data_IF_391544319735
#
_entry.id   IF_391544319735
#
_cell.length_a   1.000
_cell.length_b   1.000
_cell.length_c   1.000
_cell.angle_alpha   90.00
_cell.angle_beta   90.00
_cell.angle_gamma   90.00
#
_symmetry.space_group_name_H-M   'P 1'
#
loop_
_entity.id
_entity.type
_entity.pdbx_description
1 polymer ?
#
# COMPACT_ATOMS: atom_id res chain seq x y z
N UNK A 1 -13.49 5.80 -12.61
CA UNK A 1 -12.36 4.72 -12.24
C UNK A 1 -11.88 4.32 -11.09
N UNK A 2 -12.52 3.81 -9.96
CA UNK A 2 -11.41 3.59 -8.64
C UNK A 2 -10.38 2.71 -9.37
N UNK A 3 -9.09 2.47 -9.14
CA UNK A 3 -8.34 1.01 -9.48
C UNK A 3 -8.72 0.88 -8.29
N UNK A 4 -8.89 -0.81 -8.55
CA UNK A 4 -8.95 -2.17 -7.49
C UNK A 4 -8.66 -2.05 -6.12
N UNK A 5 -7.12 -1.29 -6.26
CA UNK A 5 -6.16 -0.85 -4.96
C UNK A 5 -4.98 -0.26 -5.50
N UNK A 6 -4.59 0.21 -4.27
CA UNK A 6 -3.25 1.73 -4.78
C UNK A 6 -2.51 1.48 -3.04
N UNK A 7 -1.50 2.24 -3.22
CA UNK A 7 -0.86 2.76 -2.16
C UNK A 7 -1.64 3.62 -1.13
N UNK A 8 -1.67 3.87 -0.10
CA UNK A 8 -1.78 4.90 0.76
C UNK A 8 -1.42 5.05 1.49
N UNK A 9 -1.55 6.25 2.30
CA UNK A 9 -0.79 6.84 3.38
C UNK A 9 -1.89 7.82 4.57
N UNK A 10 -1.19 7.71 5.74
CA UNK A 10 -2.24 8.55 6.41
C UNK A 10 -1.79 9.96 6.11
N UNK A 11 -2.84 10.64 6.08
CA UNK A 11 -3.04 12.11 5.99
C UNK A 11 -2.07 12.91 7.11
N UNK A 12 -2.00 12.48 8.50
CA UNK A 12 -0.72 13.26 9.22
C UNK A 12 0.48 13.18 8.51
N UNK A 13 0.73 11.90 8.00
CA UNK A 13 2.14 11.88 7.57
C UNK A 13 2.39 13.10 6.17
N UNK A 14 1.49 13.19 5.42
CA UNK A 14 0.89 14.21 4.26
C UNK A 14 1.58 15.25 4.85
N UNK A 15 1.00 16.21 6.03
CA UNK A 15 0.54 17.12 6.72
C UNK A 15 2.18 17.40 7.22
N UNK A 16 2.74 16.15 8.04
CA UNK A 16 3.95 16.64 8.67
C UNK A 16 5.19 16.77 7.95
N UNK A 17 5.27 16.31 6.76
CA UNK A 17 6.09 16.09 5.33
C UNK A 17 5.88 17.56 4.88
N UNK A 18 4.79 18.31 4.77
CA UNK A 18 4.29 19.72 3.93
C UNK A 18 3.89 18.85 2.49
N UNK A 19 3.07 17.87 2.53
CA UNK A 19 2.50 17.49 1.35
C UNK A 19 3.59 17.53 0.35
N UNK A 20 4.77 16.56 0.54
CA UNK A 20 5.46 16.13 -0.41
C UNK A 20 4.89 15.74 -2.03
N UNK A 21 5.08 15.88 -3.02
CA UNK A 21 4.99 14.81 -4.31
C UNK A 21 6.00 13.58 -4.12
N UNK A 22 4.61 12.36 -3.91
CA UNK A 22 4.65 11.08 -4.29
C UNK A 22 4.23 10.71 -5.63
N UNK A 23 5.51 10.39 -6.30
CA UNK A 23 5.08 9.71 -7.85
C UNK A 23 5.44 8.26 -7.75
N UNK A 24 6.26 7.91 -7.00
CA UNK A 24 7.27 6.40 -7.07
C UNK A 24 7.10 6.10 -5.91
N UNK A 25 7.57 4.23 -6.20
CA UNK A 25 7.66 3.69 -4.94
C UNK A 25 8.52 4.11 -3.51
N UNK A 26 9.58 4.68 -4.53
CA UNK A 26 10.29 4.81 -3.80
C UNK A 26 10.49 6.17 -3.01
N UNK A 27 9.66 7.72 -3.73
CA UNK A 27 9.28 8.57 -2.65
C UNK A 27 8.35 8.08 -1.56
N UNK A 28 7.30 7.21 -1.91
CA UNK A 28 6.41 6.61 -0.86
C UNK A 28 7.12 5.83 0.32
N UNK A 29 8.08 5.00 0.19
CA UNK A 29 9.14 4.35 0.82
C UNK A 29 9.97 5.68 1.56
N UNK A 30 10.56 6.95 0.91
CA UNK A 30 11.51 7.63 1.65
C UNK A 30 10.17 8.23 2.77
N UNK A 31 9.06 8.39 2.43
CA UNK A 31 7.93 9.58 3.22
C UNK A 31 7.09 8.73 4.53
N UNK A 32 7.41 7.26 4.12
CA UNK A 32 7.36 6.71 5.75
C UNK A 32 7.89 5.98 6.25
N UNK A 33 9.64 6.09 5.58
CA UNK A 33 10.74 6.16 6.43
C UNK A 33 11.02 7.46 7.20
N UNK A 34 10.99 8.42 6.80
CA UNK A 34 11.17 9.63 7.19
C UNK A 34 10.43 10.11 8.55
N UNK A 35 9.09 9.62 8.18
CA UNK A 35 7.71 9.81 9.42
C UNK A 35 8.11 8.66 10.41
N UNK A 36 8.11 7.57 10.19
CA UNK A 36 8.82 6.70 11.42
C UNK A 36 9.72 6.90 12.04
N UNK A 37 11.11 7.49 11.33
CA UNK A 37 12.53 7.92 12.37
C UNK A 37 11.55 9.12 12.86
N UNK A 38 10.66 10.06 13.10
CA UNK A 38 10.88 10.89 13.44
C UNK A 38 9.71 10.66 14.66
N UNK A 39 8.84 9.85 14.15
CA UNK A 39 7.61 9.51 15.26
C UNK A 39 7.73 7.21 15.24
N UNK A 40 8.61 7.36 16.00
CA UNK A 40 8.62 5.43 16.08
C UNK A 40 7.31 5.08 16.77
N UNK A 41 7.15 5.90 17.91
CA UNK A 41 5.89 4.99 18.10
C UNK A 41 4.11 6.12 17.90
N UNK A 42 3.09 5.74 18.42
CA UNK A 42 1.84 6.32 18.24
C UNK A 42 1.80 6.89 20.25
N UNK A 43 1.04 7.75 20.44
CA UNK A 43 0.89 8.38 21.39
C UNK A 43 0.66 7.78 22.83
N UNK A 44 0.10 6.35 22.32
CA UNK A 44 -0.44 5.42 23.17
C UNK A 44 0.80 4.32 23.38
N UNK A 45 2.16 4.81 23.00
CA UNK A 45 3.30 4.23 23.10
C UNK A 45 3.09 2.97 22.24
N UNK A 46 2.24 2.75 20.99
CA UNK A 46 2.36 1.27 19.70
C UNK A 46 3.38 1.66 18.71
N UNK A 47 4.34 0.72 18.75
CA UNK A 47 5.37 0.43 17.54
C UNK A 47 4.44 1.21 15.93
N UNK A 48 4.94 1.60 15.55
CA UNK A 48 4.55 2.20 14.24
C UNK A 48 4.49 0.85 13.21
N UNK A 49 3.75 1.14 12.45
CA UNK A 49 4.34 -0.07 10.98
C UNK A 49 4.28 0.83 9.66
N UNK A 50 4.98 0.47 9.02
CA UNK A 50 5.31 1.24 7.61
C UNK A 50 4.64 1.17 7.10
N UNK A 51 4.37 0.02 6.09
CA UNK A 51 3.63 -0.86 5.32
C UNK A 51 2.76 -1.73 5.53
N UNK A 52 1.44 -2.12 5.44
CA UNK A 52 1.15 -3.27 6.17
C UNK A 52 -0.15 -3.57 5.02
N UNK A 53 0.03 -4.87 4.74
CA UNK A 53 -1.19 -5.33 3.51
C UNK A 53 -1.83 -6.81 4.03
N UNK A 54 -2.60 -7.54 3.42
CA UNK A 54 -2.98 -8.59 3.50
C UNK A 54 -2.71 -9.63 2.63
N UNK A 55 -2.11 -10.87 2.69
CA UNK A 55 -1.75 -11.53 1.47
C UNK A 55 -1.52 -13.15 2.67
N UNK A 56 -1.96 -13.54 3.43
CA UNK A 56 -2.50 -14.38 3.94
C UNK A 56 -3.41 -15.08 3.01
N UNK A 57 -4.40 -15.27 2.27
CA UNK A 57 -5.79 -15.56 1.33
C UNK A 57 -5.67 -14.81 0.15
N UNK A 58 -7.02 -15.02 -0.46
CA UNK A 58 -6.99 -14.55 -1.47
C UNK A 58 -7.01 -13.37 -2.12
N UNK A 59 -6.72 -12.14 -1.23
CA UNK A 59 -6.78 -10.63 -0.73
C UNK A 59 -5.22 -10.44 -1.45
N UNK A 60 -4.13 -11.43 -1.09
CA UNK A 60 -2.74 -11.34 -2.01
C UNK A 60 -2.92 -10.72 -3.43
N UNK A 61 -4.21 -10.65 -3.87
CA UNK A 61 -4.00 -10.91 -5.32
C UNK A 61 -4.46 -9.19 -5.40
N UNK A 62 -5.44 -8.55 -4.49
CA UNK A 62 -5.67 -7.24 -4.15
C UNK A 62 -5.00 -6.88 -3.72
N UNK A 63 -4.09 -6.74 -2.23
CA UNK A 63 -3.20 -5.99 -1.95
C UNK A 63 -1.65 -6.10 -2.31
N UNK A 64 -1.43 -7.27 -3.10
CA UNK A 64 0.25 -7.25 -4.07
C UNK A 64 0.16 -7.41 -5.28
N UNK A 65 -0.74 -8.38 -5.68
CA UNK A 65 -0.79 -8.45 -7.44
C UNK A 65 -1.30 -7.51 -8.05
N UNK A 66 -2.43 -6.81 -7.47
CA UNK A 66 -3.20 -5.69 -8.38
C UNK A 66 -2.85 -4.27 -8.39
N UNK A 67 -1.82 -4.33 -7.36
CA UNK A 67 -1.16 -2.83 -7.15
C UNK A 67 0.35 -2.85 -7.79
N UNK A 68 0.78 -4.17 -8.44
CA UNK A 68 2.14 -4.31 -8.77
C UNK A 68 1.53 -4.27 -10.35
N UNK A 69 0.50 -4.82 -10.80
CA UNK A 69 0.17 -4.08 -12.26
C UNK A 69 -0.34 -2.75 -12.27
N UNK A 70 -0.84 -1.80 -11.30
CA UNK A 70 -1.18 -0.43 -11.32
C UNK A 70 0.13 0.40 -11.61
N UNK A 71 0.79 -0.01 -10.67
CA UNK A 71 2.29 0.70 -10.36
C UNK A 71 2.94 0.34 -11.99
N UNK A 72 2.93 -0.28 -12.50
CA UNK A 72 3.26 -0.57 -14.07
C UNK A 72 2.42 0.24 -15.28
N UNK A 73 0.98 1.07 -14.63
CA UNK A 73 0.39 1.28 -15.83
C UNK A 73 -0.46 0.46 -16.35
N UNK A 74 -0.73 -0.82 -15.85
CA UNK A 74 -1.36 -1.98 -16.21
C UNK A 74 -2.74 -2.06 -15.57
N UNK A 75 -3.85 -2.42 -16.37
CA UNK A 75 -5.18 -2.29 -15.89
C UNK A 75 -5.74 -3.65 -14.94
N UNK A 76 -6.16 -3.64 -14.12
CA UNK A 76 -6.68 -3.84 -13.08
C UNK A 76 -8.05 -4.65 -13.45
N UNK A 77 -7.94 -5.80 -14.44
CA UNK A 77 -8.55 -6.42 -14.67
C UNK A 77 -8.45 -8.07 -15.13
N UNK A 78 -7.56 -8.61 -13.75
CA UNK A 78 -7.26 -9.72 -13.86
C UNK A 78 -5.89 -10.15 -14.22
N UNK A 79 -5.69 -11.51 -13.97
CA UNK A 79 -4.32 -11.82 -14.27
C UNK A 79 -3.42 -11.90 -15.34
N UNK A 80 -3.98 -11.12 -16.02
CA UNK A 80 -3.74 -11.13 -17.98
C UNK A 80 -3.40 -9.64 -18.50
N UNK A 81 -2.62 -9.15 -18.98
CA UNK A 81 -2.36 -8.21 -19.93
C UNK A 81 -2.98 -8.97 -21.09
N UNK A 82 -3.35 -8.33 -21.99
CA UNK A 82 -4.14 -8.67 -23.38
C UNK A 82 -3.48 -7.32 -24.01
N UNK A 83 -3.17 -6.98 -25.37
CA UNK A 83 -2.53 -6.60 -26.34
C UNK A 83 -3.80 -6.19 -27.16
N UNK A 84 -4.17 -4.41 -26.84
CA UNK A 84 -5.25 -4.54 -27.52
C UNK A 84 -5.55 -4.43 -29.14
N UNK A 85 -4.56 -4.56 -29.45
CA UNK A 85 -3.97 -3.93 -31.10
C UNK A 85 -4.03 -5.77 -31.64
N UNK A 86 -3.47 -6.96 -31.15
CA UNK A 86 -2.71 -8.16 -31.73
C UNK A 86 -3.74 -9.13 -30.84
N UNK A 87 -4.69 -8.96 -29.64
CA UNK A 87 -5.24 -9.68 -28.86
C UNK A 87 -4.48 -11.27 -27.98
N UNK A 88 -3.45 -10.74 -28.42
CA UNK A 88 -2.13 -11.67 -27.22
C UNK A 88 -2.18 -11.66 -25.98
N UNK A 89 -2.51 -12.42 -25.02
CA UNK A 89 -2.42 -12.45 -23.82
C UNK A 89 -1.42 -12.94 -23.38
N UNK A 90 -0.72 -12.56 -22.21
CA UNK A 90 0.47 -12.34 -21.19
C UNK A 90 0.17 -12.63 -20.12
N UNK A 91 0.52 -13.80 -19.40
CA UNK A 91 0.17 -13.43 -17.72
C UNK A 91 0.62 -12.70 -17.05
N UNK A 92 0.41 -11.82 -16.36
CA UNK A 92 1.50 -10.57 -15.46
C UNK A 92 2.87 -10.86 -14.58
N UNK A 93 2.01 -11.81 -14.15
CA UNK A 93 3.23 -12.34 -13.02
C UNK A 93 4.40 -13.10 -13.71
N UNK A 94 4.14 -12.69 -14.72
CA UNK A 94 5.77 -13.29 -15.73
C UNK A 94 6.28 -11.99 -16.66
N UNK A 95 5.83 -10.91 -15.86
CA UNK A 95 6.36 -9.72 -16.87
C UNK A 95 7.75 -9.15 -16.10
N UNK A 96 9.38 -9.07 -16.37
CA UNK A 96 10.14 -8.58 -16.04
C UNK A 96 9.34 -7.17 -14.69
N UNK A 97 9.33 -6.31 -15.21
CA UNK A 97 8.78 -4.96 -14.22
C UNK A 97 7.90 -5.37 -13.37
N UNK A 98 6.93 -6.38 -13.11
CA UNK A 98 6.66 -6.95 -12.12
C UNK A 98 7.60 -7.36 -10.75
N UNK A 99 8.83 -8.17 -11.00
CA UNK A 99 9.16 -8.49 -10.46
C UNK A 99 10.32 -7.27 -10.02
N UNK A 100 10.49 -6.04 -10.68
CA UNK A 100 10.86 -4.81 -9.42
C UNK A 100 9.76 -4.56 -8.46
N UNK A 101 8.73 -4.51 -8.57
CA UNK A 101 7.77 -4.44 -7.42
C UNK A 101 7.78 -5.35 -5.99
N UNK A 102 7.70 -6.58 -6.44
CA UNK A 102 8.14 -7.63 -5.60
C UNK A 102 9.44 -7.27 -4.75
N UNK A 103 10.39 -7.27 -5.69
CA UNK A 103 11.94 -6.71 -5.37
C UNK A 103 11.79 -5.23 -4.02
N UNK A 104 11.00 -4.44 -4.61
CA UNK A 104 11.08 -3.67 -3.68
C UNK A 104 10.22 -3.85 -2.27
N UNK A 105 8.97 -4.71 -2.39
CA UNK A 105 8.39 -4.75 -1.58
C UNK A 105 9.20 -6.40 -0.60
N UNK A 106 9.91 -6.87 -1.07
CA UNK A 106 11.04 -7.78 0.15
C UNK A 106 12.29 -6.91 0.67
N UNK A 107 12.57 -5.36 -0.39
CA UNK A 107 13.88 -4.31 0.60
C UNK A 107 12.44 -4.01 1.29
N UNK A 108 11.66 -3.53 1.50
CA UNK A 108 10.56 -2.74 2.45
C UNK A 108 10.65 -4.27 3.65
N UNK A 109 10.22 -5.19 3.76
CA UNK A 109 11.13 -6.11 4.76
C UNK A 109 12.26 -6.14 5.34
N UNK A 110 12.98 -6.32 4.73
CA UNK A 110 14.69 -5.86 4.76
C UNK A 110 14.37 -4.96 6.06
N UNK A 111 14.38 -3.78 5.24
CA UNK A 111 14.59 -2.52 6.10
C UNK A 111 13.35 -2.74 7.46
N UNK A 112 12.75 -3.36 7.54
CA UNK A 112 11.98 -3.29 8.84
C UNK A 112 10.76 -2.11 8.64
N UNK A 113 10.19 -1.92 7.35
CA UNK A 113 9.37 -0.90 7.47
C UNK A 113 7.76 -1.90 6.48
N UNK A 114 8.01 -3.46 6.03
CA UNK A 114 6.81 -4.21 5.60
C UNK A 114 6.90 -4.79 7.13
N UNK A 115 5.45 -4.71 7.58
CA UNK A 115 4.66 -5.47 8.77
C UNK A 115 4.89 -6.88 8.15
N UNK A 116 5.33 -7.63 9.39
CA UNK A 116 6.28 -9.02 9.37
C UNK A 116 4.80 -10.12 9.19
N UNK A 117 3.99 -9.64 9.61
CA UNK A 117 2.57 -10.78 9.78
C UNK A 117 2.06 -10.12 8.75
N UNK A 118 2.30 -9.55 7.16
CA UNK A 118 1.47 -9.30 6.01
C UNK A 118 1.07 -10.90 5.12
N UNK A 119 1.81 -11.49 5.73
CA UNK A 119 1.82 -13.15 4.76
C UNK A 119 1.06 -14.18 5.54
N UNK A 120 0.54 -13.85 7.07
CA UNK A 120 0.12 -14.52 8.34
C UNK A 120 -1.12 -13.90 8.85
N UNK A 121 -1.13 -12.85 8.28
CA UNK A 121 -2.55 -12.57 9.76
C UNK A 121 -3.55 -12.67 9.06
N UNK A 122 -4.42 -12.42 10.09
CA UNK A 122 -5.84 -12.95 9.69
C UNK A 122 -6.59 -11.26 9.29
N UNK A 123 -8.39 -11.50 8.65
CA UNK A 123 -8.43 -9.97 8.24
C UNK A 123 -8.83 -9.24 9.67
N UNK A 124 -9.47 -9.77 10.55
CA UNK A 124 -9.25 -9.35 11.72
C UNK A 124 -8.36 -8.71 12.66
N UNK A 125 -7.43 -9.27 12.61
CA UNK A 125 -5.78 -8.49 13.17
C UNK A 125 -5.38 -7.31 12.02
N UNK A 126 -5.65 -7.89 11.12
CA UNK A 126 -5.36 -6.21 9.92
C UNK A 126 -5.74 -5.45 9.87
N UNK A 127 -7.27 -5.45 10.59
CA UNK A 127 -8.28 -4.26 10.56
C UNK A 127 -8.15 -3.52 11.79
N UNK A 128 -8.10 -4.37 12.93
CA UNK A 128 -7.12 -3.83 14.22
C UNK A 128 -5.93 -3.23 14.35
N UNK A 129 -5.04 -3.35 13.51
CA UNK A 129 -4.17 -2.71 13.22
C UNK A 129 -4.05 -0.96 12.70
N UNK A 130 -5.18 -1.67 11.74
CA UNK A 130 -5.60 -0.09 11.20
C UNK A 130 -6.30 1.17 11.98
N UNK A 131 -7.78 0.48 12.51
CA UNK A 131 -8.39 0.97 13.62
C UNK A 131 -7.32 1.49 14.78
N UNK A 132 -6.05 0.49 14.91
CA UNK A 132 -5.56 1.30 15.98
C UNK A 132 -4.59 3.17 15.67
N UNK A 133 -4.81 3.07 14.27
CA UNK A 133 -3.91 4.13 13.97
C UNK A 133 -2.31 4.08 13.71
N UNK A 134 -1.90 3.08 13.95
CA UNK A 134 -0.37 2.86 14.28
C UNK A 134 0.16 2.33 12.82
N UNK A 135 -0.89 1.65 11.89
CA UNK A 135 -0.19 1.76 10.24
C UNK A 135 -0.12 3.03 9.56
N UNK A 136 1.09 3.38 9.33
CA UNK A 136 1.65 4.39 8.40
C UNK A 136 0.63 4.56 6.70
N UNK A 137 1.34 3.55 6.20
CA UNK A 137 1.00 3.32 4.99
C UNK A 137 -0.06 1.66 4.75
N UNK A 138 -0.68 1.86 3.57
CA UNK A 138 -1.35 0.53 3.07
C UNK A 138 -1.02 0.19 1.77
N UNK A 139 -1.62 -0.86 1.21
CA UNK A 139 -1.59 -1.29 -0.10
C UNK A 139 -2.43 -2.36 -0.18
N UNK A 140 -3.66 -1.89 -0.69
CA UNK A 140 -4.97 -2.46 -0.56
C UNK A 140 -6.30 -1.94 -1.38
N UNK A 141 -7.27 -2.34 -1.46
CA UNK A 141 -8.78 -1.68 -2.10
C UNK A 141 -9.35 -0.85 -0.81
N UNK A 142 -9.87 0.10 -1.03
CA UNK A 142 -10.62 1.13 -0.16
C UNK A 142 -11.60 0.04 0.29
N UNK A 143 -12.76 -0.55 -0.75
CA UNK A 143 -13.43 -1.16 0.29
C UNK A 143 -13.27 -2.24 1.44
N UNK A 144 -12.12 -3.21 1.68
CA UNK A 144 -11.76 -3.54 2.24
C UNK A 144 -11.12 -3.15 3.31
N UNK A 145 -10.41 -1.66 4.00
CA UNK A 145 -10.46 -1.15 5.34
C UNK A 145 -11.38 -0.07 5.63
N UNK A 146 -12.34 -0.07 4.82
CA UNK A 146 -13.14 1.15 5.06
C UNK A 146 -13.74 1.24 6.66
N UNK A 147 -13.95 0.03 7.05
CA UNK A 147 -14.53 0.07 8.63
C UNK A 147 -13.81 0.34 9.48
N UNK A 148 -12.30 -0.26 9.41
CA UNK A 148 -11.05 0.31 10.63
C UNK A 148 -11.01 2.01 9.98
N UNK A 149 -11.26 2.60 9.05
CA UNK A 149 -11.12 4.32 9.03
C UNK A 149 -12.55 5.02 9.72
N UNK A 150 -13.57 4.20 9.11
CA UNK A 150 -14.88 4.79 10.23
C UNK A 150 -14.31 4.54 11.72
N UNK A 151 -13.98 3.46 12.71
CA UNK A 151 -13.37 3.30 13.76
C UNK A 151 -12.04 4.77 14.04
N UNK A 152 -11.14 4.85 12.89
CA UNK A 152 -10.50 6.18 13.52
C UNK A 152 -11.14 7.20 13.53
N UNK A 153 -12.26 7.89 12.94
CA UNK A 153 -12.85 8.86 12.73
C UNK A 153 -13.89 8.77 14.20
N UNK A 154 -14.17 7.82 13.99
CA UNK A 154 -15.09 7.94 15.70
C UNK A 154 -14.41 8.22 16.58
N UNK A 155 -13.16 7.83 16.72
CA UNK A 155 -12.17 7.72 17.69
C UNK A 155 -11.24 9.14 17.79
N UNK A 156 -11.90 10.29 16.71
CA UNK A 156 -11.50 11.38 16.69
C UNK A 156 -10.15 11.76 15.76
N UNK A 157 -9.56 10.43 15.62
CA UNK A 157 -8.33 10.20 14.65
C UNK A 157 -8.32 10.89 13.51
N UNK A 158 -9.09 11.64 12.86
CA UNK A 158 -8.90 12.19 11.69
C UNK A 158 -7.73 12.13 10.40
N UNK A 159 -7.07 12.26 11.50
CA UNK A 159 -5.56 11.99 10.39
C UNK A 159 -4.66 11.02 10.34
N UNK A 160 -5.59 9.78 10.92
CA UNK A 160 -4.75 8.75 10.82
C UNK A 160 -5.82 7.93 9.61
N UNK A 161 -6.89 8.02 8.81
CA UNK A 161 -7.36 7.90 7.66
C UNK A 161 -6.17 7.99 6.69
N UNK A 162 -6.81 7.63 5.65
CA UNK A 162 -5.48 7.49 4.80
C UNK A 162 -5.74 8.08 3.09
N UNK A 163 -4.98 8.80 2.55
CA UNK A 163 -4.87 9.37 1.66
C UNK A 163 -4.68 8.34 0.31
N UNK A 164 -5.35 8.53 -0.54
CA UNK A 164 -4.93 7.12 -1.75
C UNK A 164 -3.35 8.05 -3.19
N UNK A 165 -2.69 6.81 -3.09
CA UNK A 165 -1.61 7.80 -3.95
C UNK A 165 -1.26 7.08 -5.95
N UNK A 166 -1.79 7.92 -6.77
CA UNK A 166 -1.26 7.33 -7.90
C UNK A 166 0.18 6.95 -8.04
N UNK A 167 0.92 5.78 -7.20
CA UNK A 167 2.24 6.14 -6.87
C UNK A 167 2.47 4.49 -8.23
N UNK A 168 3.40 4.82 -8.93
CA UNK A 168 3.93 4.02 -10.02
C UNK A 168 5.70 3.38 -9.93
N UNK A 169 6.05 2.17 -10.63
CA UNK A 169 7.34 1.95 -10.26
C UNK A 169 8.38 3.11 -10.28
N UNK A 170 8.27 3.70 -11.76
CA UNK A 170 9.01 4.89 -12.21
C UNK A 170 8.10 6.06 -12.55
N UNK A 171 8.54 7.23 -13.22
CA UNK A 171 7.51 8.43 -13.49
C UNK A 171 7.15 7.83 -15.28
N UNK A 172 8.48 6.96 -15.90
CA UNK A 172 7.40 6.59 -17.13
C UNK A 172 6.27 5.90 -17.15
N UNK A 173 5.48 5.19 -16.11
CA UNK A 173 4.14 4.73 -16.15
C UNK A 173 3.53 5.64 -15.63
N UNK A 174 3.47 7.09 -15.58
CA UNK A 174 2.92 8.26 -14.98
C UNK A 174 1.48 8.20 -16.13
#
# INVERSE_FOLDING_TARGET
YEPGGTLQIQHDVLKELGYPEINTIYDYEEAIKSYIEANPTTEDGQQRIGLSLMASDWRWLITTGNIASAALGIPDDGQFKVDDETGETTYKFTLPEIKEYFQWLNHMNDIGLLDPESFTQKEDTYKAKISSGRVVGLSDAAWDYSDAEKTLLSEGKAGSTYARLPVTVSEEYK
#
